data_IF_961656385963
#
_entry.id   IF_961656385963
#
_cell.length_a   1.000
_cell.length_b   1.000
_cell.length_c   1.000
_cell.angle_alpha   90.00
_cell.angle_beta   90.00
_cell.angle_gamma   90.00
#
_symmetry.space_group_name_H-M   'P 1'
#
loop_
_entity.id
_entity.type
_entity.pdbx_description
1 polymer ?
#
# COMPACT_ATOMS: atom_id res chain seq x y z
N UNK A 1 29.62 34.95 8.85
CA UNK A 1 30.22 34.05 7.78
C UNK A 1 30.69 32.71 8.25
N UNK A 2 31.67 32.81 9.39
CA UNK A 2 31.94 31.69 10.57
C UNK A 2 31.06 30.68 10.98
N UNK A 3 30.05 31.42 11.35
CA UNK A 3 28.61 30.87 12.41
C UNK A 3 27.47 30.16 11.25
N UNK A 4 27.73 30.59 10.37
CA UNK A 4 27.42 30.00 9.24
C UNK A 4 27.79 28.38 8.63
N UNK A 5 28.99 28.40 8.54
CA UNK A 5 29.74 27.56 8.28
C UNK A 5 29.89 26.16 9.30
N UNK A 6 29.88 26.68 10.38
CA UNK A 6 30.11 25.63 11.65
C UNK A 6 28.73 24.99 11.92
N UNK A 7 27.05 25.51 11.82
CA UNK A 7 25.87 25.07 12.07
C UNK A 7 25.59 24.16 10.05
N UNK A 8 26.26 24.58 9.44
CA UNK A 8 26.27 23.42 8.31
C UNK A 8 26.99 22.37 8.73
N UNK A 9 27.97 22.30 9.22
CA UNK A 9 29.06 21.44 9.41
C UNK A 9 28.37 20.27 10.51
N UNK A 10 27.97 21.25 11.48
CA UNK A 10 27.02 20.22 12.57
C UNK A 10 25.89 19.27 11.77
N UNK A 11 25.02 20.12 11.31
CA UNK A 11 24.08 19.13 10.49
C UNK A 11 24.41 18.33 9.47
N UNK A 12 25.66 18.44 8.80
CA UNK A 12 26.42 17.42 7.85
C UNK A 12 26.39 16.24 8.79
N UNK A 13 27.47 16.44 9.97
CA UNK A 13 27.47 15.59 10.94
C UNK A 13 26.74 14.59 11.26
N UNK A 14 25.32 15.19 11.35
CA UNK A 14 23.84 14.75 12.03
C UNK A 14 23.29 13.80 11.22
N UNK A 15 23.56 14.34 9.79
CA UNK A 15 22.91 13.65 8.69
C UNK A 15 23.53 12.36 8.40
N UNK A 16 24.89 12.74 8.74
CA UNK A 16 26.06 11.59 8.36
C UNK A 16 25.89 10.69 9.33
N UNK A 17 25.99 10.39 10.62
CA UNK A 17 25.35 9.41 12.15
C UNK A 17 24.23 9.13 11.43
N UNK A 18 22.95 9.66 11.71
CA UNK A 18 21.62 9.15 11.08
C UNK A 18 21.99 8.01 9.80
N UNK A 19 22.65 8.44 9.03
CA UNK A 19 22.55 8.10 7.66
C UNK A 19 23.47 6.82 7.34
N UNK A 20 24.74 6.38 8.31
CA UNK A 20 25.66 5.18 8.89
C UNK A 20 24.95 4.40 9.46
N UNK A 21 23.71 4.66 10.24
CA UNK A 21 23.19 3.97 11.46
C UNK A 21 21.70 3.08 10.23
N UNK A 22 21.39 4.00 9.50
CA UNK A 22 20.36 3.88 8.83
C UNK A 22 20.74 3.09 7.13
N UNK A 23 21.58 2.98 7.19
CA UNK A 23 22.31 2.18 6.04
C UNK A 23 22.29 0.79 6.19
N UNK A 24 22.48 0.47 6.95
CA UNK A 24 22.33 -1.13 7.10
C UNK A 24 21.23 -1.79 7.34
N UNK A 25 20.32 -1.21 8.01
CA UNK A 25 18.69 -1.35 7.75
C UNK A 25 18.16 -1.02 6.36
N UNK A 26 18.85 0.10 5.94
CA UNK A 26 17.90 0.01 4.46
C UNK A 26 18.58 -0.44 3.50
N UNK A 27 19.75 -0.73 3.38
CA UNK A 27 20.41 -1.91 2.15
C UNK A 27 20.06 -3.58 2.56
N UNK A 28 19.47 -3.48 3.95
CA UNK A 28 19.07 -5.02 3.98
C UNK A 28 17.63 -5.18 4.01
N UNK A 29 16.57 -3.87 3.72
CA UNK A 29 15.36 -3.45 2.93
C UNK A 29 15.27 -3.68 1.63
N UNK A 30 16.04 -3.13 0.97
CA UNK A 30 16.66 -3.07 -0.36
C UNK A 30 17.15 -4.35 -1.04
N UNK A 31 18.05 -4.98 -0.36
CA UNK A 31 18.43 -6.47 -0.84
C UNK A 31 16.60 -7.34 -0.72
N UNK A 32 15.81 -7.37 0.12
CA UNK A 32 14.61 -7.90 0.33
C UNK A 32 13.46 -7.94 -0.82
N UNK A 33 13.93 -6.51 -1.13
CA UNK A 33 13.08 -5.78 -2.09
C UNK A 33 13.16 -6.81 -3.33
N UNK A 34 14.73 -6.38 -3.83
CA UNK A 34 15.18 -6.39 -4.93
C UNK A 34 14.97 -8.08 -5.35
N UNK A 35 15.27 -9.08 -4.38
CA UNK A 35 15.10 -10.54 -4.05
C UNK A 35 13.58 -11.23 -4.67
N UNK A 36 12.88 -10.27 -4.36
CA UNK A 36 11.46 -11.06 -5.03
C UNK A 36 11.23 -10.92 -6.60
N UNK A 37 11.35 -11.69 -7.21
CA UNK A 37 10.95 -11.32 -9.20
C UNK A 37 9.48 -10.59 -9.05
N UNK A 38 9.76 -9.70 -9.52
CA UNK A 38 8.50 -8.79 -10.09
C UNK A 38 7.01 -9.37 -10.72
N UNK A 39 7.34 -10.67 -11.10
CA UNK A 39 6.04 -11.73 -11.57
C UNK A 39 5.31 -11.93 -10.49
N UNK A 40 6.42 -12.33 -9.14
CA UNK A 40 5.87 -12.94 -7.95
C UNK A 40 5.27 -11.65 -7.09
N UNK A 41 6.09 -10.69 -7.33
CA UNK A 41 5.11 -9.40 -6.33
C UNK A 41 3.57 -9.39 -6.78
N UNK A 42 3.57 -9.39 -8.28
CA UNK A 42 2.64 -9.30 -9.12
C UNK A 42 1.48 -10.16 -8.53
N UNK A 43 1.84 -11.74 -8.61
CA UNK A 43 0.85 -12.61 -8.44
C UNK A 43 0.75 -12.92 -6.89
N UNK A 44 1.34 -11.90 -6.14
CA UNK A 44 1.19 -11.79 -4.42
C UNK A 44 -0.49 -10.93 -4.22
N UNK A 45 0.06 -9.63 -5.10
CA UNK A 45 -0.77 -8.75 -5.06
C UNK A 45 -2.23 -9.48 -5.93
N UNK A 46 -2.37 -9.95 -6.75
CA UNK A 46 -3.93 -10.58 -7.95
C UNK A 46 -4.34 -11.23 -6.54
N UNK A 47 -3.79 -12.44 -6.01
CA UNK A 47 -3.66 -13.09 -4.57
C UNK A 47 -4.52 -12.18 -3.98
N UNK A 48 -4.14 -11.08 -3.38
CA UNK A 48 -4.58 -10.20 -2.12
C UNK A 48 -6.09 -10.14 -2.60
N UNK A 49 -6.63 -9.44 -3.95
CA UNK A 49 -7.59 -9.00 -4.62
C UNK A 49 -8.37 -10.17 -4.57
N UNK A 50 -8.06 -11.11 -4.56
CA UNK A 50 -8.98 -12.30 -5.10
C UNK A 50 -9.29 -13.20 -3.27
N UNK A 51 -8.74 -13.15 -2.61
CA UNK A 51 -8.85 -13.34 -1.35
C UNK A 51 -10.18 -12.60 -0.73
N UNK A 52 -9.77 -10.75 -1.13
CA UNK A 52 -10.86 -9.75 -0.85
C UNK A 52 -12.07 -9.52 -1.29
N UNK A 53 -12.41 -10.10 -2.28
CA UNK A 53 -13.45 -10.21 -3.44
C UNK A 53 -13.96 -11.61 -2.69
N UNK A 54 -13.54 -13.03 -2.33
CA UNK A 54 -13.95 -13.83 -1.63
C UNK A 54 -14.49 -13.44 -0.31
N UNK A 55 -13.79 -12.82 0.31
CA UNK A 55 -14.13 -12.32 1.35
C UNK A 55 -15.70 -11.66 1.53
N UNK A 56 -15.64 -10.26 0.37
CA UNK A 56 -16.76 -9.66 0.38
C UNK A 56 -17.85 -10.48 0.18
N UNK A 57 -17.68 -11.65 -0.63
CA UNK A 57 -19.04 -12.18 -1.50
C UNK A 57 -19.52 -13.12 0.34
N UNK A 58 -18.80 -13.76 1.31
CA UNK A 58 -19.24 -14.09 2.16
C UNK A 58 -19.61 -13.35 3.32
N UNK A 59 -19.66 -11.93 3.22
CA UNK A 59 -20.00 -10.89 4.40
C UNK A 59 -21.53 -11.06 4.02
N UNK A 60 -22.51 -10.64 5.36
CA UNK A 60 -23.64 -10.67 5.78
C UNK A 60 -24.48 -9.17 5.12
N UNK A 61 -25.68 -9.96 4.62
CA UNK A 61 -26.08 -8.45 3.74
C UNK A 61 -26.12 -7.59 5.13
N UNK A 62 -26.18 -7.30 6.07
CA UNK A 62 -26.74 -6.62 6.67
C UNK A 62 -24.82 -5.19 7.01
N UNK A 63 -23.99 -6.10 6.57
CA UNK A 63 -22.56 -5.10 6.63
C UNK A 63 -22.10 -4.59 5.32
N UNK A 64 -22.93 -5.01 3.91
CA UNK A 64 -22.82 -4.57 3.12
C UNK A 64 -24.10 -3.65 2.26
N UNK A 65 -24.93 -3.54 3.08
CA UNK A 65 -26.12 -3.22 2.71
C UNK A 65 -26.22 -1.77 3.56
N UNK A 66 -26.36 -0.70 3.01
CA UNK A 66 -26.26 0.83 3.76
C UNK A 66 -27.21 1.15 3.15
N UNK A 67 -27.90 2.35 4.38
CA UNK A 67 -28.84 3.41 3.97
C UNK A 67 -28.38 4.68 3.47
N UNK A 68 -28.99 5.03 2.96
CA UNK A 68 -28.16 6.34 1.96
C UNK A 68 -28.97 7.23 2.65
N UNK A 69 -28.02 8.36 3.43
CA UNK A 69 -28.26 9.65 4.62
C UNK A 69 -29.25 10.55 3.94
N UNK A 70 -29.21 10.80 2.94
CA UNK A 70 -30.22 11.67 2.32
C UNK A 70 -31.76 11.14 1.86
N UNK A 71 -31.70 9.95 1.36
CA UNK A 71 -32.76 9.57 0.58
C UNK A 71 -33.98 7.99 1.24
N UNK A 72 -33.10 7.76 2.40
CA UNK A 72 -33.21 6.30 3.00
C UNK A 72 -32.89 4.98 1.83
N UNK A 73 -32.45 5.57 0.22
CA UNK A 73 -32.55 4.07 -0.48
C UNK A 73 -31.63 3.03 0.31
N UNK A 74 -31.81 2.01 0.38
CA UNK A 74 -30.64 0.72 0.32
C UNK A 74 -30.01 0.83 -0.61
N UNK A 75 -28.73 0.72 -0.30
CA UNK A 75 -27.57 0.68 -1.24
C UNK A 75 -27.01 -0.89 -0.51
N UNK A 76 -26.45 -1.44 -2.06
CA UNK A 76 -25.66 -2.53 -1.61
C UNK A 76 -24.35 -2.63 -2.02
N UNK A 77 -23.30 -2.62 -1.50
CA UNK A 77 -21.94 -1.98 -1.12
C UNK A 77 -21.18 -2.89 -2.41
N UNK A 78 -21.70 -4.18 -2.12
CA UNK A 78 -20.91 -5.06 -2.69
C UNK A 78 -20.40 -5.81 -3.88
N UNK A 79 -21.61 -4.60 -4.74
CA UNK A 79 -21.38 -5.38 -6.20
C UNK A 79 -20.80 -4.08 -6.71
N UNK A 80 -20.54 -3.30 -5.85
CA UNK A 80 -19.58 -1.73 -6.18
C UNK A 80 -18.04 -2.05 -6.02
N UNK A 81 -17.92 -2.55 -4.53
CA UNK A 81 -16.68 -3.18 -3.89
C UNK A 81 -16.14 -4.38 -4.94
N UNK A 82 -17.18 -5.29 -5.30
CA UNK A 82 -17.16 -6.66 -6.71
C UNK A 82 -16.21 -5.84 -7.73
N UNK A 83 -16.76 -4.82 -8.18
CA UNK A 83 -16.46 -3.78 -9.40
C UNK A 83 -15.17 -3.37 -9.31
N UNK A 84 -15.06 -2.86 -8.06
CA UNK A 84 -13.75 -2.19 -7.90
C UNK A 84 -12.24 -2.94 -7.84
N UNK A 85 -12.59 -4.16 -7.29
CA UNK A 85 -11.63 -4.95 -7.25
C UNK A 85 -11.37 -5.81 -8.24
N UNK A 86 -12.52 -6.35 -9.13
CA UNK A 86 -12.00 -6.46 -10.54
C UNK A 86 -11.42 -6.02 -11.88
N UNK A 87 -11.91 -4.73 -11.51
CA UNK A 87 -11.15 -3.70 -12.50
C UNK A 87 -9.80 -3.42 -11.92
N UNK A 88 -9.22 -3.12 -10.47
CA UNK A 88 -7.87 -3.69 -10.07
C UNK A 88 -7.33 -5.03 -10.25
N UNK A 89 -7.64 -5.98 -10.54
CA UNK A 89 -7.34 -7.23 -11.18
C UNK A 89 -6.42 -7.25 -12.46
N UNK A 90 -7.99 -6.97 -13.25
CA UNK A 90 -7.61 -6.63 -14.65
C UNK A 90 -6.40 -5.44 -14.98
N UNK A 91 -6.52 -4.44 -14.33
CA UNK A 91 -5.02 -3.57 -14.72
C UNK A 91 -3.73 -3.90 -14.12
N UNK A 92 -4.15 -4.70 -12.99
CA UNK A 92 -2.96 -5.42 -12.02
C UNK A 92 -2.10 -6.92 -12.95
N UNK A 93 -3.16 -7.25 -14.16
CA UNK A 93 -2.71 -8.52 -15.04
C UNK A 93 -2.66 -8.09 -16.38
N UNK A 94 -2.19 -6.78 -16.63
CA UNK A 94 -2.00 -6.29 -17.96
C UNK A 94 -0.72 -5.30 -18.10
N UNK A 95 -0.74 -4.46 -17.02
CA UNK A 95 0.15 -3.69 -16.72
C UNK A 95 1.16 -3.92 -15.87
#
# INVERSE_FOLDING_TARGET
MKSMVILAVSAQSVADFFANILRGPGEMMRQWVVAVPPPMARGIFLAYFLLLALWILRLPRAEVVVAHPKTGKLVNLRYIALLALVSQIVIYSIF
#
